data_IF_089481667445
#
_entry.id   IF_089481667445
#
_cell.length_a   1.000
_cell.length_b   1.000
_cell.length_c   1.000
_cell.angle_alpha   90.00
_cell.angle_beta   90.00
_cell.angle_gamma   90.00
#
_symmetry.space_group_name_H-M   'P 1'
#
loop_
_entity.id
_entity.type
_entity.pdbx_description
1 polymer ?
#
# COMPACT_ATOMS: atom_id res chain seq x y z
N UNK A 1 22.15 19.26 -22.09
CA UNK A 1 21.08 18.57 -22.51
C UNK A 1 20.12 19.33 -21.44
N UNK A 2 18.74 19.64 -21.97
CA UNK A 2 17.92 20.44 -20.86
C UNK A 2 17.43 19.36 -19.89
N UNK A 3 17.04 19.33 -18.22
CA UNK A 3 16.75 18.51 -17.30
C UNK A 3 15.10 18.56 -17.54
N UNK A 4 14.17 17.73 -18.02
CA UNK A 4 12.69 17.63 -17.76
C UNK A 4 12.83 18.29 -16.71
N UNK A 5 12.02 19.29 -15.89
CA UNK A 5 10.89 19.58 -14.41
C UNK A 5 9.85 18.78 -15.40
N UNK A 6 9.34 17.37 -14.31
CA UNK A 6 8.16 16.71 -14.69
C UNK A 6 7.44 17.82 -13.57
N UNK A 7 6.04 18.23 -14.31
CA UNK A 7 5.43 19.18 -14.19
C UNK A 7 4.36 18.35 -13.03
N UNK A 8 4.86 18.95 -11.94
CA UNK A 8 3.93 18.92 -10.42
C UNK A 8 2.14 19.37 -11.13
N UNK A 9 1.37 18.48 -10.52
CA UNK A 9 0.20 18.69 -10.35
C UNK A 9 -0.03 18.73 -9.50
N UNK A 10 0.31 20.17 -8.90
CA UNK A 10 -0.14 21.04 -7.82
C UNK A 10 -2.32 21.47 -7.98
N UNK A 11 -2.93 20.57 -7.51
CA UNK A 11 -4.20 20.39 -7.96
C UNK A 11 -4.70 21.13 -6.33
N UNK A 12 -4.64 22.56 -6.46
CA UNK A 12 -5.29 23.30 -5.84
C UNK A 12 -6.69 22.96 -5.55
N UNK A 13 -7.94 22.49 -5.25
CA UNK A 13 -9.66 22.08 -5.47
C UNK A 13 -9.72 20.96 -6.52
N UNK A 14 -9.39 20.04 -5.99
CA UNK A 14 -9.98 18.76 -5.66
C UNK A 14 -11.09 18.91 -7.08
N UNK A 15 -11.69 18.33 -8.16
CA UNK A 15 -13.13 18.66 -8.53
C UNK A 15 -14.00 17.50 -8.12
N UNK A 16 -15.10 17.76 -7.88
CA UNK A 16 -15.98 17.07 -7.35
C UNK A 16 -17.81 17.72 -7.97
N UNK A 17 -19.03 17.16 -7.64
CA UNK A 17 -20.14 17.83 -7.95
C UNK A 17 -20.18 19.16 -7.62
N UNK A 18 -20.64 20.25 -8.03
CA UNK A 18 -20.84 21.46 -7.82
C UNK A 18 -20.47 21.95 -5.97
N UNK A 19 -19.06 22.82 -6.16
CA UNK A 19 -18.70 23.97 -4.95
C UNK A 19 -19.92 23.78 -3.98
N UNK A 20 -19.87 23.68 -2.91
CA UNK A 20 -21.09 23.69 -1.78
C UNK A 20 -21.77 25.26 -1.75
N UNK A 21 -22.86 25.35 -2.27
CA UNK A 21 -23.25 26.80 -2.10
C UNK A 21 -23.43 27.39 -0.70
N UNK A 22 -23.02 27.19 0.46
CA UNK A 22 -23.36 27.83 1.62
C UNK A 22 -21.64 27.68 2.11
N UNK A 23 -21.15 28.58 2.81
CA UNK A 23 -20.16 28.82 3.39
C UNK A 23 -18.70 28.19 4.18
N UNK A 24 -19.42 26.34 3.79
CA UNK A 24 -18.52 25.58 4.19
C UNK A 24 -17.88 25.29 3.37
N UNK A 25 -16.29 25.41 3.64
CA UNK A 25 -15.18 24.88 3.29
C UNK A 25 -14.93 23.30 3.21
N UNK A 26 -14.58 23.08 2.16
CA UNK A 26 -14.17 21.16 1.46
C UNK A 26 -12.58 21.40 2.17
N UNK A 27 -11.78 20.61 3.03
CA UNK A 27 -10.72 19.68 3.15
C UNK A 27 -9.89 19.99 1.64
N UNK A 28 -9.26 20.65 1.71
CA UNK A 28 -7.95 20.87 0.18
C UNK A 28 -7.12 20.01 0.67
N UNK A 29 -6.77 18.94 -0.33
CA UNK A 29 -6.50 17.55 0.22
C UNK A 29 -5.45 17.25 -1.38
N UNK A 30 -4.07 17.47 -0.91
CA UNK A 30 -3.39 17.26 -1.68
C UNK A 30 -2.71 15.43 -1.81
N UNK A 31 -2.73 14.77 -2.53
CA UNK A 31 -1.56 13.15 -2.53
C UNK A 31 -0.26 13.67 -3.46
N UNK A 32 0.82 13.13 -3.00
CA UNK A 32 1.75 13.21 -3.47
C UNK A 32 2.22 11.91 -4.48
N UNK A 33 2.90 11.48 -4.94
CA UNK A 33 3.53 10.83 -5.68
C UNK A 33 3.26 9.17 -5.01
N UNK A 34 3.19 8.12 -5.83
CA UNK A 34 3.51 7.09 -5.26
C UNK A 34 4.70 6.82 -4.91
N UNK A 35 4.58 5.89 -3.50
CA UNK A 35 6.32 5.78 -3.23
C UNK A 35 7.11 4.91 -4.01
N UNK A 36 8.44 4.86 -3.88
CA UNK A 36 8.90 3.41 -4.50
C UNK A 36 9.45 2.70 -3.75
N UNK A 37 9.24 1.36 -4.03
CA UNK A 37 10.06 0.58 -3.05
C UNK A 37 11.47 0.65 -2.98
N UNK A 38 12.26 0.72 -1.95
CA UNK A 38 13.81 0.24 -1.88
C UNK A 38 14.12 -0.76 -2.20
N UNK A 39 15.14 -1.28 -2.64
CA UNK A 39 15.99 -2.54 -2.52
C UNK A 39 16.41 -3.27 -1.52
N UNK A 40 15.77 -4.29 -1.45
CA UNK A 40 15.87 -5.48 0.20
C UNK A 40 17.28 -6.15 -0.69
N UNK A 41 17.66 -6.79 0.27
CA UNK A 41 18.89 -7.80 0.03
C UNK A 41 18.47 -9.25 0.67
N UNK A 42 18.70 -9.97 -0.10
CA UNK A 42 18.48 -11.58 0.18
C UNK A 42 19.77 -12.26 0.04
N UNK A 43 20.13 -13.34 0.91
CA UNK A 43 21.00 -14.13 1.27
C UNK A 43 20.83 -15.62 0.80
N UNK A 44 21.70 -16.27 0.41
CA UNK A 44 20.93 -17.68 -0.35
C UNK A 44 21.15 -18.40 0.74
N UNK A 45 20.96 -19.52 1.07
CA UNK A 45 21.61 -20.41 2.83
C UNK A 45 22.72 -20.69 3.06
N UNK A 46 23.94 -20.33 2.35
CA UNK A 46 25.05 -20.09 2.60
C UNK A 46 25.53 -19.10 3.54
N UNK A 47 24.55 -18.09 3.74
CA UNK A 47 24.75 -17.04 3.68
C UNK A 47 25.48 -15.88 3.13
N UNK A 48 25.53 -16.22 1.91
CA UNK A 48 26.02 -15.50 0.64
C UNK A 48 24.78 -14.37 0.33
N UNK A 49 25.49 -13.19 0.69
CA UNK A 49 24.37 -11.81 -0.26
C UNK A 49 24.08 -12.64 -1.53
N UNK A 50 22.89 -12.35 -2.09
CA UNK A 50 22.86 -11.85 -3.44
C UNK A 50 23.22 -10.94 -3.47
N UNK A 51 23.72 -10.54 -5.20
CA UNK A 51 24.07 -9.11 -6.04
C UNK A 51 22.68 -8.99 -6.01
N UNK A 52 22.68 -7.39 -5.33
CA UNK A 52 21.38 -6.50 -5.50
C UNK A 52 21.40 -6.32 -7.09
N UNK A 53 20.33 -6.75 -7.84
CA UNK A 53 19.85 -6.62 -9.00
C UNK A 53 19.87 -5.17 -8.91
N UNK A 54 20.29 -3.74 -9.17
CA UNK A 54 19.64 -2.66 -9.35
C UNK A 54 18.15 -2.92 -9.93
N UNK A 55 17.52 -2.87 -10.02
CA UNK A 55 16.34 -2.66 -10.93
C UNK A 55 16.24 -1.27 -10.95
N UNK A 56 16.88 -1.10 -12.46
CA UNK A 56 17.22 0.26 -12.70
C UNK A 56 15.72 1.09 -12.39
N UNK A 57 15.17 2.34 -11.75
CA UNK A 57 14.06 2.66 -11.38
C UNK A 57 13.79 3.31 -13.10
N UNK A 58 13.05 2.10 -13.33
CA UNK A 58 12.51 2.75 -15.24
C UNK A 58 11.61 3.16 -15.34
N UNK A 59 11.05 3.95 -16.33
CA UNK A 59 10.01 4.76 -16.15
C UNK A 59 8.66 4.40 -15.73
N UNK A 60 8.81 2.93 -15.50
CA UNK A 60 7.76 2.50 -14.83
C UNK A 60 8.13 2.60 -13.07
N UNK A 61 8.26 4.21 -12.84
CA UNK A 61 8.23 4.60 -11.03
C UNK A 61 6.54 3.78 -10.94
N UNK A 62 6.51 3.33 -9.66
CA UNK A 62 5.25 3.01 -9.29
C UNK A 62 4.20 4.40 -9.59
N UNK A 63 2.73 4.34 -10.41
CA UNK A 63 1.96 5.01 -10.18
C UNK A 63 0.84 5.37 -9.93
N UNK A 64 0.32 6.09 -9.87
CA UNK A 64 -1.13 6.01 -9.64
C UNK A 64 -2.04 5.68 -10.60
N UNK A 65 -2.79 4.94 -10.89
CA UNK A 65 -3.56 3.68 -11.80
C UNK A 65 -5.05 4.41 -11.63
N UNK A 66 -5.46 4.83 -12.75
CA UNK A 66 -6.84 4.92 -13.36
C UNK A 66 -7.93 4.07 -11.84
N UNK A 67 -8.58 4.42 -11.06
CA UNK A 67 -9.23 4.36 -10.66
C UNK A 67 -8.63 3.47 -9.17
N UNK A 68 -7.69 4.01 -8.91
CA UNK A 68 -6.90 4.04 -7.26
C UNK A 68 -7.20 4.77 -6.41
N UNK A 69 -8.24 4.38 -5.12
CA UNK A 69 -8.95 4.43 -4.04
C UNK A 69 -7.94 4.87 -2.63
N UNK A 70 -7.97 6.11 -2.33
CA UNK A 70 -7.35 6.63 -0.94
C UNK A 70 -8.61 6.66 -0.41
N UNK A 71 -8.71 5.96 0.96
CA UNK A 71 -9.64 5.65 1.77
C UNK A 71 -9.38 7.09 3.00
N UNK A 72 -10.04 7.86 3.85
CA UNK A 72 -9.62 9.31 3.92
C UNK A 72 -10.67 8.99 6.27
N UNK A 73 -9.37 8.95 6.65
CA UNK A 73 -10.11 8.97 8.17
C UNK A 73 -9.82 10.38 8.91
N UNK A 74 -10.79 11.36 9.08
CA UNK A 74 -10.30 12.70 9.95
C UNK A 74 -11.11 12.55 11.27
N UNK A 75 -10.17 12.87 11.83
CA UNK A 75 -11.23 14.03 13.34
C UNK A 75 -10.91 14.98 13.49
N UNK A 76 -12.21 15.53 13.68
CA UNK A 76 -12.61 16.86 13.86
C UNK A 76 -12.96 17.01 15.69
N UNK A 77 -12.47 18.11 16.01
CA UNK A 77 -13.18 18.62 17.54
C UNK A 77 -14.49 19.44 16.95
N UNK A 78 -15.32 19.81 18.14
CA UNK A 78 -15.84 21.27 18.19
C UNK A 78 -15.57 22.20 19.16
N UNK A 79 -16.07 23.20 19.65
CA UNK A 79 -15.85 23.68 19.99
C UNK A 79 -16.16 23.70 21.68
N UNK A 80 -16.89 22.37 22.23
CA UNK A 80 -16.89 22.38 23.13
C UNK A 80 -16.17 21.25 23.86
N UNK A 81 -14.90 20.53 22.52
CA UNK A 81 -13.80 19.40 23.24
C UNK A 81 -14.29 18.49 22.38
N UNK A 82 -15.59 17.95 22.01
CA UNK A 82 -16.10 16.44 21.41
C UNK A 82 -15.40 16.52 20.35
N UNK A 83 -14.94 14.94 19.92
CA UNK A 83 -14.62 14.60 19.10
C UNK A 83 -15.31 13.78 18.10
N UNK A 84 -15.45 14.21 17.06
CA UNK A 84 -16.08 13.60 15.78
C UNK A 84 -14.95 12.95 14.72
N UNK A 85 -15.61 11.44 14.22
CA UNK A 85 -14.90 10.70 13.30
C UNK A 85 -15.55 10.80 12.14
N UNK A 86 -14.85 11.05 10.84
CA UNK A 86 -15.60 10.92 9.49
C UNK A 86 -14.86 10.58 8.31
N UNK A 87 -15.30 9.94 7.42
CA UNK A 87 -14.72 9.15 6.19
C UNK A 87 -15.28 9.48 4.96
N UNK A 88 -13.85 9.92 4.25
CA UNK A 88 -14.22 9.78 2.90
C UNK A 88 -13.75 8.91 2.19
N UNK A 89 -13.56 9.31 0.33
CA UNK A 89 -12.52 8.62 -0.63
C UNK A 89 -12.11 9.45 -1.37
N UNK A 90 -11.00 9.57 -1.61
CA UNK A 90 -10.31 9.67 -3.28
C UNK A 90 -10.02 8.59 -3.85
N UNK A 91 -10.77 9.08 -5.52
CA UNK A 91 -10.35 8.43 -6.54
C UNK A 91 -9.05 9.20 -7.44
N UNK A 92 -8.56 8.41 -8.00
CA UNK A 92 -7.75 8.97 -9.10
C UNK A 92 -8.14 8.31 -10.48
N UNK A 93 -8.01 9.78 -11.28
CA UNK A 93 -8.58 9.78 -12.27
C UNK A 93 -6.94 9.91 -12.74
N UNK A 94 -6.69 9.47 -14.46
CA UNK A 94 -5.08 9.57 -15.37
C UNK A 94 -3.92 10.04 -14.56
N UNK A 95 -5.06 11.53 -14.02
CA UNK A 95 -3.83 13.30 -14.04
C UNK A 95 -4.65 13.48 -12.72
N UNK A 96 -5.27 13.48 -12.20
CA UNK A 96 -5.65 13.71 -10.83
C UNK A 96 -6.94 13.16 -9.89
N UNK A 97 -6.44 13.36 -8.58
CA UNK A 97 -7.27 12.62 -7.56
C UNK A 97 -8.75 13.68 -7.41
N UNK A 98 -10.04 12.92 -7.30
CA UNK A 98 -11.13 13.95 -7.21
C UNK A 98 -12.12 12.63 -5.50
N UNK A 99 -13.28 13.88 -5.19
CA UNK A 99 -13.82 12.96 -4.11
C UNK A 99 -14.86 12.38 -5.04
N UNK A 100 -14.86 10.77 -4.63
CA UNK A 100 -15.96 10.27 -5.03
C UNK A 100 -17.44 11.23 -5.73
N UNK A 101 -18.15 11.35 -6.86
CA UNK A 101 -19.47 11.27 -7.04
C UNK A 101 -20.59 10.78 -6.07
N UNK A 102 -21.43 11.02 -6.39
CA UNK A 102 -22.95 10.04 -5.33
C UNK A 102 -23.18 9.21 -5.90
N UNK A 103 -22.67 8.79 -7.10
CA UNK A 103 -23.06 7.90 -8.48
C UNK A 103 -21.88 6.60 -7.59
N UNK A 104 -19.95 6.60 -7.48
CA UNK A 104 -19.90 6.06 -7.32
C UNK A 104 -19.38 5.73 -5.91
N UNK A 105 -19.68 6.55 -4.88
CA UNK A 105 -20.14 6.20 -3.85
C UNK A 105 -21.53 5.39 -3.57
N UNK A 106 -22.51 5.55 -4.23
CA UNK A 106 -23.62 4.80 -5.16
C UNK A 106 -23.36 2.87 -5.08
N UNK A 107 -22.26 3.20 -5.87
CA UNK A 107 -21.65 1.71 -7.07
C UNK A 107 -20.71 1.08 -5.67
N UNK A 108 -20.14 1.90 -4.78
CA UNK A 108 -19.10 1.29 -3.57
C UNK A 108 -19.87 0.90 -2.81
N UNK A 109 -21.27 1.24 -2.26
CA UNK A 109 -22.00 1.12 -1.51
C UNK A 109 -22.30 1.29 -0.25
N UNK A 110 -22.11 3.15 -0.29
CA UNK A 110 -21.31 3.71 0.61
C UNK A 110 -22.90 4.85 0.73
N UNK A 111 -23.96 4.21 0.36
CA UNK A 111 -25.21 5.72 0.14
C UNK A 111 -26.07 5.86 1.05
N UNK A 112 -25.44 5.90 2.39
CA UNK A 112 -26.39 5.62 3.81
C UNK A 112 -25.79 7.02 4.27
N UNK A 113 -24.56 7.94 3.81
CA UNK A 113 -23.74 8.92 4.72
C UNK A 113 -24.02 9.53 3.84
N UNK A 114 -24.62 11.50 3.78
CA UNK A 114 -24.34 12.23 2.97
C UNK A 114 -23.04 13.18 3.25
N UNK A 115 -22.44 12.81 4.38
CA UNK A 115 -21.03 13.16 5.05
C UNK A 115 -20.02 11.93 4.21
N UNK A 116 -20.17 11.50 3.52
CA UNK A 116 -19.05 10.19 3.35
C UNK A 116 -18.11 11.04 1.79
N UNK A 117 -18.93 11.44 0.97
CA UNK A 117 -18.58 11.56 -0.23
C UNK A 117 -17.37 13.03 -0.17
N UNK A 118 -17.55 13.94 0.53
CA UNK A 118 -16.57 15.29 0.81
C UNK A 118 -16.53 15.18 2.28
N UNK A 119 -15.05 15.52 2.75
CA UNK A 119 -15.10 16.18 3.97
C UNK A 119 -15.16 18.16 4.15
N UNK A 120 -16.43 17.93 4.80
CA UNK A 120 -17.07 19.35 4.84
C UNK A 120 -16.90 19.71 6.41
N UNK A 121 -16.12 20.74 6.91
CA UNK A 121 -15.78 21.10 7.68
C UNK A 121 -17.19 22.10 8.37
N UNK A 122 -18.11 21.95 9.59
CA UNK A 122 -18.58 22.57 9.72
C UNK A 122 -18.23 23.75 10.76
N UNK A 123 -18.94 24.87 10.68
CA UNK A 123 -18.07 26.16 11.32
C UNK A 123 -18.01 25.79 12.85
N UNK A 124 -17.47 26.49 13.40
CA UNK A 124 -16.49 25.92 14.87
C UNK A 124 -15.87 24.62 15.27
N UNK A 125 -15.68 24.11 14.08
CA UNK A 125 -14.81 22.52 13.93
C UNK A 125 -13.66 23.08 13.87
N UNK A 126 -12.68 22.33 14.38
CA UNK A 126 -11.40 22.05 14.40
C UNK A 126 -10.62 20.51 13.70
N UNK A 127 -10.12 20.77 12.34
CA UNK A 127 -9.26 19.38 12.17
C UNK A 127 -8.38 18.89 13.14
N UNK A 128 -8.39 17.93 13.96
CA UNK A 128 -7.47 17.49 14.54
C UNK A 128 -6.50 16.63 13.76
N UNK A 129 -6.90 15.52 12.78
CA UNK A 129 -5.96 14.66 12.63
C UNK A 129 -6.78 14.34 11.00
N UNK A 130 -5.78 14.19 9.92
CA UNK A 130 -6.41 13.21 8.80
C UNK A 130 -5.29 12.59 8.30
N UNK A 131 -5.71 11.06 8.29
CA UNK A 131 -5.24 9.48 7.95
C UNK A 131 -5.87 9.58 6.63
N UNK A 132 -4.46 8.89 5.65
CA UNK A 132 -4.74 8.29 4.33
C UNK A 132 -4.76 7.17 4.40
N UNK A 133 -5.16 6.03 3.78
CA UNK A 133 -4.67 4.61 3.73
C UNK A 133 -5.41 4.63 2.15
N UNK A 134 -4.89 3.28 1.44
CA UNK A 134 -4.41 2.55 0.57
C UNK A 134 -4.63 1.21 0.56
N UNK A 135 -5.83 0.36 0.26
CA UNK A 135 -5.91 -0.89 -0.50
C UNK A 135 -6.29 -1.04 -1.86
N UNK A 136 -5.73 -0.65 -2.80
CA UNK A 136 -6.40 -0.85 -4.25
C UNK A 136 -7.68 0.11 -4.07
N UNK A 137 -8.28 -0.58 -5.12
CA UNK A 137 -9.93 -0.40 -5.69
C UNK A 137 -10.65 -0.93 -4.68
N UNK A 138 -10.35 -1.46 -3.37
CA UNK A 138 -11.84 -2.34 -2.40
C UNK A 138 -12.47 -1.73 -2.16
N UNK A 139 -13.33 -2.52 -2.24
CA UNK A 139 -15.12 -1.60 -1.77
C UNK A 139 -15.53 -1.92 -0.58
N UNK A 140 -15.73 -1.40 0.55
CA UNK A 140 -15.99 -1.53 1.65
C UNK A 140 -17.20 -2.54 1.58
N UNK A 141 -17.47 -3.96 3.07
CA UNK A 141 -18.74 -4.46 2.81
C UNK A 141 -19.72 -3.41 3.69
N UNK A 142 -20.53 -5.18 3.68
CA UNK A 142 -21.44 -4.12 4.75
C UNK A 142 -21.34 -3.40 6.10
N UNK A 143 -20.08 -3.61 6.86
CA UNK A 143 -19.55 -3.00 7.89
C UNK A 143 -18.35 -1.95 7.75
N UNK A 144 -18.23 -1.89 6.90
CA UNK A 144 -17.19 -0.67 6.26
C UNK A 144 -15.90 -1.47 6.53
N UNK A 145 -15.92 -2.77 6.07
CA UNK A 145 -14.39 -3.41 5.65
C UNK A 145 -14.10 -3.31 4.24
N UNK A 146 -13.14 -3.43 3.97
CA UNK A 146 -11.81 -3.41 3.14
C UNK A 146 -11.31 -4.99 3.18
N UNK A 147 -11.97 -5.69 2.18
CA UNK A 147 -10.78 -6.60 1.86
C UNK A 147 -9.59 -6.72 0.92
N UNK A 148 -8.47 -6.90 1.77
CA UNK A 148 -7.47 -7.06 0.94
C UNK A 148 -7.28 -8.38 0.35
N UNK A 149 -6.98 -8.81 -1.07
CA UNK A 149 -6.65 -10.11 -1.61
C UNK A 149 -5.58 -10.62 -1.29
N UNK A 150 -5.45 -11.88 -0.89
CA UNK A 150 -4.62 -12.62 -0.40
C UNK A 150 -3.28 -12.87 -1.41
N UNK A 151 -2.30 -13.04 -1.01
CA UNK A 151 -0.56 -12.86 -1.90
C UNK A 151 -0.94 -14.43 -3.05
N UNK A 152 -1.61 -14.93 -2.90
CA UNK A 152 -1.92 -16.17 -3.69
C UNK A 152 -2.90 -16.37 -4.16
N UNK A 153 -4.03 -14.88 -4.25
CA UNK A 153 -4.88 -14.39 -5.67
C UNK A 153 -4.59 -14.06 -6.85
N UNK A 154 -5.19 -13.44 -7.52
CA UNK A 154 -4.91 -13.47 -9.19
C UNK A 154 -4.74 -11.47 -9.25
N UNK A 155 -5.02 -11.33 -7.55
CA UNK A 155 -4.86 -9.67 -7.23
C UNK A 155 -3.81 -9.39 -6.24
N UNK A 156 -3.25 -8.53 -6.80
CA UNK A 156 -2.40 -8.13 -5.33
C UNK A 156 -1.99 -6.18 -5.72
N UNK A 157 -2.06 -6.50 -4.24
CA UNK A 157 -2.35 -4.93 -3.73
C UNK A 157 -1.11 -4.03 -2.77
N UNK A 158 -0.01 -3.42 -3.44
CA UNK A 158 0.75 -2.63 -1.96
C UNK A 158 -0.02 -1.68 -1.25
N UNK A 159 -0.25 -2.54 0.25
CA UNK A 159 -1.30 -1.34 1.13
C UNK A 159 -0.20 -0.46 1.27
N UNK A 160 -0.42 1.08 1.63
CA UNK A 160 0.05 2.13 2.23
C UNK A 160 -0.70 3.05 3.27
N UNK A 161 -0.23 3.62 3.95
CA UNK A 161 -0.70 4.72 5.07
C UNK A 161 -0.31 5.74 5.01
N UNK A 162 -0.42 6.94 5.09
CA UNK A 162 -0.12 8.26 5.22
C UNK A 162 -1.12 9.08 6.61
N UNK A 163 -0.22 10.00 7.30
CA UNK A 163 -0.48 11.29 8.26
C UNK A 163 -0.44 11.83 7.18
N UNK A 164 -1.49 12.96 7.94
CA UNK A 164 -1.89 14.09 7.00
C UNK A 164 -1.05 15.17 7.20
N UNK A 165 0.10 15.96 6.77
CA UNK A 165 0.32 17.05 7.02
C UNK A 165 -0.35 18.23 6.55
N UNK A 166 -0.75 19.02 7.97
CA UNK A 166 -1.12 20.77 7.42
C UNK A 166 0.02 21.45 7.23
N UNK A 167 -0.55 22.11 6.39
CA UNK A 167 -0.55 23.28 5.70
C UNK A 167 0.22 24.27 6.94
N UNK A 168 1.21 25.17 6.68
CA UNK A 168 1.44 26.26 7.44
C UNK A 168 0.53 27.32 7.86
N UNK A 169 -0.33 27.50 6.56
CA UNK A 169 -1.29 28.64 6.38
C UNK A 169 -3.00 28.23 6.73
N UNK A 170 -2.96 26.61 7.34
CA UNK A 170 -3.99 25.80 7.81
C UNK A 170 -5.39 25.37 7.24
N UNK A 171 -5.07 25.96 5.98
CA UNK A 171 -6.52 25.54 4.86
C UNK A 171 -6.09 23.72 3.96
N UNK A 172 -5.21 23.36 4.35
CA UNK A 172 -4.34 22.35 3.19
C UNK A 172 -3.78 21.41 3.85
N UNK A 173 -3.93 20.02 3.44
CA UNK A 173 -3.41 18.56 3.95
C UNK A 173 -2.75 18.10 2.91
N UNK A 174 -1.40 17.51 3.34
CA UNK A 174 -0.48 16.79 2.36
C UNK A 174 -0.51 14.81 2.91
N UNK A 175 -0.59 14.23 1.52
CA UNK A 175 -0.12 12.84 2.25
C UNK A 175 1.18 12.86 1.43
N UNK A 176 1.84 11.89 2.39
CA UNK A 176 3.37 11.41 1.45
C UNK A 176 3.03 9.98 2.39
N UNK A 177 2.59 8.74 1.30
CA UNK A 177 2.11 7.72 1.56
C UNK A 177 3.54 6.68 1.53
N UNK A 178 3.53 5.78 2.82
CA UNK A 178 4.70 4.50 2.92
C UNK A 178 4.12 3.48 2.81
N UNK A 179 4.23 2.53 2.18
CA UNK A 179 4.37 0.75 2.48
C UNK A 179 4.13 0.67 3.28
N UNK A 180 3.07 -0.25 4.08
CA UNK A 180 2.59 -1.01 4.60
C UNK A 180 3.67 -2.22 4.91
N UNK A 181 3.78 -2.76 3.57
CA UNK A 181 4.20 -4.04 3.04
C UNK A 181 5.66 -4.65 2.43
N UNK A 182 6.52 -5.59 2.28
CA UNK A 182 7.37 -5.51 1.39
C UNK A 182 6.87 -6.10 0.19
N UNK A 183 7.33 -6.14 -1.32
CA UNK A 183 7.42 -6.75 -2.40
C UNK A 183 8.34 -7.80 -2.81
N UNK A 184 7.36 -8.74 -2.93
CA UNK A 184 8.07 -9.76 -3.13
C UNK A 184 8.28 -10.09 -4.84
N UNK A 185 8.94 -10.44 -5.93
CA UNK A 185 9.00 -10.21 -7.14
C UNK A 185 9.53 -11.40 -7.65
N UNK A 186 9.02 -12.15 -8.22
CA UNK A 186 8.86 -13.54 -8.70
C UNK A 186 9.08 -13.72 -10.20
N UNK A 187 10.10 -14.38 -10.53
CA UNK A 187 10.26 -14.88 -11.53
C UNK A 187 9.51 -16.14 -12.25
N UNK A 188 9.29 -15.98 -13.92
CA UNK A 188 8.20 -16.88 -14.38
C UNK A 188 8.85 -18.48 -14.37
N UNK A 189 7.86 -19.35 -13.99
CA UNK A 189 8.23 -20.96 -14.10
C UNK A 189 8.91 -21.18 -12.45
N UNK A 190 8.79 -20.52 -11.73
CA UNK A 190 9.38 -20.72 -10.36
C UNK A 190 8.33 -21.17 -9.46
N UNK A 191 8.12 -21.94 -8.45
CA UNK A 191 7.35 -22.18 -7.43
C UNK A 191 7.77 -21.77 -6.33
N UNK A 192 6.87 -20.97 -5.66
CA UNK A 192 7.38 -20.02 -4.43
C UNK A 192 6.77 -20.60 -3.17
N UNK A 193 7.63 -20.80 -2.28
CA UNK A 193 7.26 -21.65 -1.07
C UNK A 193 7.62 -20.78 -0.42
N UNK A 194 6.84 -20.55 1.23
CA UNK A 194 7.38 -19.49 2.74
C UNK A 194 6.23 -20.11 3.96
N UNK A 195 7.49 -20.72 4.87
CA UNK A 195 6.46 -21.23 5.87
C UNK A 195 5.70 -19.60 6.64
N UNK A 196 4.37 -19.68 7.06
CA UNK A 196 3.90 -18.73 8.45
C UNK A 196 4.19 -17.24 7.90
N UNK A 197 4.33 -16.53 6.44
CA UNK A 197 4.21 -15.36 5.88
C UNK A 197 3.05 -14.50 6.44
N UNK A 198 2.86 -13.03 6.73
CA UNK A 198 1.58 -12.82 6.74
C UNK A 198 1.38 -11.89 6.04
N UNK A 199 0.42 -11.12 5.80
CA UNK A 199 -0.36 -10.36 4.67
C UNK A 199 -1.39 -9.35 5.39
N UNK A 200 -1.31 -7.88 4.97
CA UNK A 200 -2.59 -7.19 5.62
C UNK A 200 -4.09 -7.86 4.88
N UNK A 201 -5.00 -8.84 5.71
CA UNK A 201 -6.34 -8.93 5.37
C UNK A 201 -7.44 -8.26 5.19
N UNK A 202 -7.41 -7.75 5.82
CA UNK A 202 -8.72 -6.51 5.64
C UNK A 202 -8.61 -4.83 6.29
N UNK A 203 -8.66 -3.99 6.14
CA UNK A 203 -9.09 -3.04 6.61
C UNK A 203 -10.48 -2.08 7.04
N UNK A 204 -10.65 -1.50 8.38
CA UNK A 204 -12.16 -1.29 8.79
C UNK A 204 -11.73 -0.23 8.74
N UNK A 205 -13.06 0.61 7.94
CA UNK A 205 -13.30 1.98 8.20
C UNK A 205 -13.49 2.45 9.65
N UNK A 206 -14.46 2.01 10.10
CA UNK A 206 -15.17 2.84 11.27
C UNK A 206 -14.61 2.54 12.40
N UNK A 207 -13.72 1.89 12.27
CA UNK A 207 -12.69 1.00 13.35
C UNK A 207 -11.30 2.33 13.48
N UNK A 208 -10.88 2.81 12.31
CA UNK A 208 -9.48 3.08 12.21
C UNK A 208 -8.31 2.27 12.59
N UNK A 209 -8.66 1.39 12.86
CA UNK A 209 -7.77 0.44 13.47
C UNK A 209 -7.40 0.13 11.66
N UNK A 210 -6.29 -0.34 11.25
CA UNK A 210 -5.81 -1.18 10.66
C UNK A 210 -5.68 -2.46 11.14
N UNK A 211 -7.01 -3.31 11.45
CA UNK A 211 -6.87 -4.03 12.76
C UNK A 211 -6.46 -5.38 11.89
N UNK A 212 -5.14 -5.83 12.80
CA UNK A 212 -4.32 -6.38 11.85
C UNK A 212 -4.49 -8.01 12.20
N UNK A 213 -5.70 -8.33 11.01
CA UNK A 213 -5.82 -9.92 10.47
C UNK A 213 -4.88 -10.45 9.93
N UNK A 214 -3.91 -10.61 10.54
CA UNK A 214 -2.79 -11.13 9.60
C UNK A 214 -3.25 -12.75 9.96
N UNK A 215 -3.13 -13.05 8.72
CA UNK A 215 -3.44 -14.66 8.46
C UNK A 215 -2.00 -15.14 8.19
N UNK A 216 -1.50 -15.46 9.63
CA UNK A 216 0.04 -16.59 8.96
C UNK A 216 -0.89 -17.79 8.25
N UNK A 217 -0.05 -17.94 7.33
CA UNK A 217 -0.64 -19.22 5.93
C UNK A 217 0.50 -19.24 5.54
N UNK A 218 0.76 -21.17 5.31
CA UNK A 218 1.94 -20.80 4.69
C UNK A 218 1.80 -20.30 2.93
N UNK A 219 2.62 -19.79 2.25
CA UNK A 219 2.27 -20.07 1.21
C UNK A 219 3.05 -20.69 0.03
N UNK A 220 2.12 -21.29 -0.46
CA UNK A 220 2.21 -22.18 -1.87
C UNK A 220 2.17 -21.52 -3.08
N UNK A 221 2.74 -20.75 -3.72
CA UNK A 221 2.16 -20.39 -4.91
C UNK A 221 2.79 -21.34 -6.70
N UNK A 222 1.95 -21.55 -7.54
CA UNK A 222 2.83 -22.90 -8.36
C UNK A 222 3.54 -22.00 -9.11
N UNK A 223 4.31 -22.17 -9.94
CA UNK A 223 5.04 -21.71 -11.67
C UNK A 223 3.77 -21.13 -12.15
N UNK A 224 4.47 -19.79 -12.74
CA UNK A 224 3.33 -19.18 -13.71
C UNK A 224 4.18 -19.01 -14.82
N UNK A 225 3.51 -19.13 -16.21
CA UNK A 225 4.25 -18.53 -17.01
C UNK A 225 4.73 -17.28 -17.35
N UNK A 226 4.14 -16.29 -15.92
CA UNK A 226 5.22 -14.64 -16.32
C UNK A 226 5.18 -14.67 -15.36
N UNK A 227 6.21 -13.70 -15.06
CA UNK A 227 6.88 -12.99 -13.76
C UNK A 227 5.49 -12.48 -12.85
N UNK A 228 5.65 -12.32 -11.54
CA UNK A 228 4.68 -11.66 -10.40
C UNK A 228 4.95 -10.92 -9.73
N UNK A 229 4.65 -9.75 -9.00
CA UNK A 229 4.96 -9.40 -8.16
C UNK A 229 3.70 -9.49 -6.40
N UNK A 230 3.94 -10.09 -5.94
CA UNK A 230 3.55 -10.40 -4.82
C UNK A 230 3.54 -9.11 -3.33
N UNK A 231 2.56 -8.77 -2.48
CA UNK A 231 2.98 -8.00 -1.36
C UNK A 231 2.75 -8.34 0.10
N UNK A 232 3.76 -8.78 1.03
CA UNK A 232 3.68 -9.33 1.87
C UNK A 232 3.86 -8.51 2.89
N UNK A 233 3.47 -8.53 4.15
CA UNK A 233 3.81 -8.22 5.47
C UNK A 233 5.24 -8.27 5.67
N UNK A 234 6.11 -7.42 5.53
CA UNK A 234 7.41 -6.67 5.86
C UNK A 234 8.17 -8.61 6.77
N UNK A 235 8.85 -9.35 5.82
CA UNK A 235 9.62 -10.26 5.27
C UNK A 235 9.88 -10.92 6.61
N UNK A 236 9.40 -11.28 7.59
CA UNK A 236 9.32 -11.48 9.07
C UNK A 236 8.27 -12.12 9.42
N UNK A 237 8.73 -13.00 10.90
CA UNK A 237 7.59 -13.49 11.28
C UNK A 237 6.88 -12.02 12.18
N UNK A 238 6.25 -12.47 12.99
CA UNK A 238 5.74 -11.76 13.98
C UNK A 238 6.53 -11.16 15.14
N UNK A 239 7.99 -11.60 14.89
CA UNK A 239 9.19 -11.27 15.91
C UNK A 239 10.12 -10.69 15.39
N UNK A 240 9.93 -10.04 14.03
CA UNK A 240 10.60 -9.66 12.86
C UNK A 240 11.78 -10.51 12.49
N UNK A 241 11.57 -11.84 12.74
CA UNK A 241 12.47 -12.71 12.30
C UNK A 241 12.48 -13.06 10.69
N UNK A 242 13.06 -12.58 10.09
CA UNK A 242 12.85 -13.00 8.12
C UNK A 242 12.64 -14.59 7.67
N UNK A 243 11.71 -14.48 7.21
CA UNK A 243 11.19 -16.03 6.99
C UNK A 243 11.46 -16.49 5.56
N UNK A 244 12.12 -18.03 5.59
CA UNK A 244 13.14 -18.59 4.32
C UNK A 244 12.55 -18.34 3.38
N UNK A 245 12.27 -17.84 2.11
CA UNK A 245 11.70 -18.48 0.66
C UNK A 245 12.39 -19.53 -0.48
N UNK A 246 11.27 -20.32 -0.27
CA UNK A 246 12.07 -21.63 -1.09
C UNK A 246 11.09 -21.08 -2.52
N UNK A 247 12.88 -21.54 -3.26
CA UNK A 247 11.88 -21.33 -5.13
C UNK A 247 11.95 -22.84 -5.79
N UNK A 248 11.25 -23.61 -6.27
CA UNK A 248 11.64 -24.40 -6.60
C UNK A 248 11.07 -24.63 -8.68
N UNK A 249 11.99 -24.94 -9.38
CA UNK A 249 11.44 -25.21 -11.28
C UNK A 249 12.20 -26.56 -11.12
N UNK A 250 11.71 -27.27 -11.87
CA UNK A 250 12.34 -28.27 -12.85
C UNK A 250 12.84 -29.57 -11.80
N UNK A 251 12.64 -29.29 -10.32
CA UNK A 251 13.11 -30.02 -9.55
C UNK A 251 14.38 -29.74 -8.95
N UNK A 252 14.64 -28.97 -9.37
CA UNK A 252 15.87 -28.12 -8.41
C UNK A 252 15.46 -27.10 -7.32
N UNK A 253 16.31 -26.91 -6.02
CA UNK A 253 15.55 -26.15 -4.93
C UNK A 253 16.70 -25.31 -4.59
N UNK A 254 16.11 -23.91 -4.11
CA UNK A 254 16.73 -22.96 -3.82
C UNK A 254 16.83 -22.52 -2.51
N UNK A 255 17.14 -21.78 -1.56
CA UNK A 255 16.47 -21.07 -0.19
C UNK A 255 17.15 -19.82 0.04
N UNK A 256 15.87 -18.26 -0.43
CA UNK A 256 16.89 -16.99 0.14
C UNK A 256 16.45 -16.70 1.19
N UNK A 257 16.90 -16.03 2.04
CA UNK A 257 16.12 -15.55 3.81
C UNK A 257 16.32 -13.78 3.37
N UNK A 258 15.24 -13.02 3.48
CA UNK A 258 15.40 -11.03 3.57
C UNK A 258 16.94 -11.26 4.77
N UNK A 259 17.66 -10.26 4.41
CA UNK A 259 19.10 -9.86 5.99
C UNK A 259 17.76 -9.08 6.50
N UNK A 260 18.51 -10.01 7.82
CA UNK A 260 17.52 -9.10 9.23
C UNK A 260 17.45 -7.93 9.29
N UNK A 261 16.57 -7.09 9.85
CA UNK A 261 16.24 -5.61 10.13
C UNK A 261 17.26 -5.32 10.87
N UNK A 262 17.67 -3.69 11.61
CA UNK A 262 18.02 -3.35 12.69
C UNK A 262 17.38 -3.63 13.81
N UNK A 263 16.19 -3.59 13.60
CA UNK A 263 15.20 -4.03 15.13
C UNK A 263 14.50 -5.27 15.15
N UNK A 264 14.07 -5.81 16.03
CA UNK A 264 13.26 -6.77 16.49
C UNK A 264 11.78 -6.38 16.32
N UNK A 265 11.38 -5.94 14.96
CA UNK A 265 10.32 -5.68 14.42
C UNK A 265 10.04 -5.94 12.85
N UNK A 266 9.24 -6.29 12.92
CA UNK A 266 8.62 -6.02 11.04
C UNK A 266 8.58 -5.25 10.33
N UNK A 267 8.58 -3.90 10.96
CA UNK A 267 8.54 -2.32 10.39
C UNK A 267 9.64 -2.21 9.79
N UNK A 268 11.02 -2.83 9.85
CA UNK A 268 12.42 -2.75 9.43
C UNK A 268 11.80 -3.02 7.57
N UNK A 269 11.12 -4.21 7.25
CA UNK A 269 11.15 -4.44 5.78
C UNK A 269 10.22 -3.98 5.01
N UNK A 270 9.30 -3.08 5.87
CA UNK A 270 8.50 -1.80 5.12
C UNK A 270 8.97 -1.46 4.16
N UNK A 271 8.25 -1.63 2.52
CA UNK A 271 8.64 -0.36 1.91
C UNK A 271 9.93 -1.10 0.94
N UNK A 272 10.71 -2.40 1.52
CA UNK A 272 11.85 -3.03 0.78
C UNK A 272 11.17 -4.14 -0.53
N UNK A 273 11.59 -4.27 -1.57
CA UNK A 273 11.53 -4.62 -2.65
C UNK A 273 12.56 -5.85 -2.69
N UNK A 274 12.44 -7.49 -2.49
CA UNK A 274 13.23 -8.37 -3.01
C UNK A 274 13.08 -9.15 -4.23
N UNK A 275 14.00 -8.66 -5.02
CA UNK A 275 13.68 -9.25 -6.35
C UNK A 275 14.73 -11.46 -6.49
N UNK A 276 14.06 -11.63 -6.52
CA UNK A 276 14.34 -13.56 -6.88
C UNK A 276 14.90 -13.15 -8.48
N UNK A 277 16.24 -14.17 -8.09
CA UNK A 277 17.00 -14.07 -9.53
C UNK A 277 16.06 -15.32 -10.17
N UNK A 278 16.71 -15.14 -11.55
CA UNK A 278 16.07 -16.32 -12.42
C UNK A 278 17.30 -17.00 -12.50
N UNK A 279 17.49 -18.60 -12.15
CA UNK A 279 18.52 -19.77 -11.91
C UNK A 279 18.09 -20.44 -13.33
N UNK A 280 19.42 -21.07 -13.28
CA UNK A 280 19.26 -22.36 -14.47
C UNK A 280 19.24 -23.12 -13.83
N UNK A 281 18.26 -24.42 -14.37
CA UNK A 281 18.14 -25.60 -13.66
C UNK A 281 19.91 -26.35 -14.09
N UNK A 282 20.51 -26.44 -12.73
CA UNK A 282 21.61 -27.28 -12.66
C UNK A 282 22.59 -26.20 -12.07
N UNK A 283 22.40 -25.14 -11.08
CA UNK A 283 23.45 -24.75 -10.65
C UNK A 283 23.39 -25.16 -9.59
N UNK A 284 24.66 -25.91 -9.20
CA UNK A 284 25.43 -26.52 -7.63
C UNK A 284 24.48 -26.69 -6.57
N UNK A 285 24.00 -27.43 -5.95
CA UNK A 285 24.12 -27.77 -4.79
C UNK A 285 25.11 -27.09 -3.70
N UNK A 286 25.21 -25.89 -3.11
CA UNK A 286 26.18 -25.80 -1.99
C UNK A 286 26.04 -27.04 -0.84
N UNK A 287 27.18 -27.85 -0.94
CA UNK A 287 27.38 -28.50 0.33
C UNK A 287 28.02 -30.30 -0.17
N UNK A 288 28.67 -30.28 -1.58
CA UNK A 288 29.27 -31.53 -1.65
C UNK A 288 30.96 -30.92 -2.29
N UNK A 289 31.54 -30.95 -0.78
CA UNK A 289 32.83 -31.56 -0.63
C UNK A 289 33.09 -32.68 0.03
#
# INVERSE_FOLDING_TARGET
>A
MLSALCAWSCTDNLPGDEAPTDDRHSLNITVGPKPAFTDGTLTRADGTPLAQTRVAQTDDATKWEEGDVVWLYATFQDTEGNIGTFYSALKYTDTTWYYLTKTEAGEMGLNNDNSFNRIILPDGYTVIDVLGYYAGNGKPGKNGLITIPAPSSDTSVPVMEASGERSIQGDSWSFSFTYCCSRLRIPAGYRVQMANYRYYASYDLPGGDLNIKTAATPLDLPAADAPRDIFLLPVADDQGIPVPITLTRSGATWTFTPQPGTTTSATDYSGQSYTLPDLAPGGVTPGGM
#
